data_IF_524818898745
#
_entry.id   IF_524818898745
#
_cell.length_a   1.000
_cell.length_b   1.000
_cell.length_c   1.000
_cell.angle_alpha   90.00
_cell.angle_beta   90.00
_cell.angle_gamma   90.00
#
_symmetry.space_group_name_H-M   'P 1'
#
loop_
_entity.id
_entity.type
_entity.pdbx_description
1 polymer ?
#
# COMPACT_ATOMS: atom_id res chain seq x y z
N UNK A 1 8.51 -16.21 -23.72
CA UNK A 1 9.34 -15.54 -22.38
C UNK A 1 8.89 -13.95 -22.87
N UNK A 2 8.93 -13.31 -23.47
CA UNK A 2 8.14 -11.92 -24.08
C UNK A 2 6.89 -12.10 -24.02
N UNK A 3 6.06 -13.10 -24.53
CA UNK A 3 4.40 -13.72 -24.79
C UNK A 3 4.55 -13.58 -23.25
N UNK A 4 4.72 -13.87 -22.14
CA UNK A 4 4.25 -14.20 -20.87
C UNK A 4 4.28 -12.73 -20.29
N UNK A 5 5.66 -11.64 -20.23
CA UNK A 5 5.52 -10.37 -20.11
C UNK A 5 4.41 -9.85 -19.95
N UNK A 6 4.41 -9.43 -21.32
CA UNK A 6 2.78 -9.03 -22.27
C UNK A 6 1.78 -9.46 -21.61
N UNK A 7 1.60 -10.35 -21.15
CA UNK A 7 0.30 -10.44 -20.24
C UNK A 7 0.22 -10.12 -18.86
N UNK A 8 1.88 -9.48 -18.09
CA UNK A 8 1.88 -9.43 -17.08
C UNK A 8 1.25 -7.64 -16.93
N UNK A 9 0.07 -8.26 -15.55
CA UNK A 9 -0.19 -6.78 -15.38
C UNK A 9 0.60 -6.22 -13.74
N UNK A 10 1.24 -4.74 -13.88
CA UNK A 10 1.34 -3.85 -12.82
C UNK A 10 0.94 -3.02 -11.98
N UNK A 11 0.75 -3.36 -11.14
CA UNK A 11 0.12 -1.75 -9.88
C UNK A 11 0.80 -1.25 -9.18
N UNK A 12 1.26 0.21 -9.32
CA UNK A 12 1.96 0.74 -8.14
C UNK A 12 1.20 1.76 -7.34
N UNK A 13 1.34 1.46 -6.15
CA UNK A 13 0.39 2.17 -5.18
C UNK A 13 2.00 2.85 -4.59
N UNK A 14 1.74 4.06 -4.54
CA UNK A 14 2.18 5.12 -3.61
C UNK A 14 1.19 5.45 -2.48
N UNK A 15 1.44 5.51 -1.09
CA UNK A 15 0.57 5.90 -0.39
C UNK A 15 1.08 6.41 0.74
N UNK A 16 0.71 7.88 1.61
CA UNK A 16 1.24 7.86 2.79
C UNK A 16 -0.60 8.66 3.60
N UNK A 17 -0.14 8.01 4.75
CA UNK A 17 -1.06 8.01 5.85
C UNK A 17 -0.84 8.92 6.64
N UNK A 18 -1.90 9.66 7.29
CA UNK A 18 -1.74 10.87 8.38
C UNK A 18 -1.51 10.38 9.42
N UNK A 19 -0.54 10.99 10.40
CA UNK A 19 -0.11 10.84 11.18
C UNK A 19 -1.55 10.83 12.43
N UNK A 20 -1.24 10.38 13.77
CA UNK A 20 -2.77 9.67 14.65
C UNK A 20 -2.57 11.56 15.29
N UNK A 21 -3.98 12.38 14.96
CA UNK A 21 -4.21 13.41 15.66
C UNK A 21 -4.19 13.11 17.60
N UNK A 22 -4.38 11.69 18.07
CA UNK A 22 -4.23 11.86 19.63
C UNK A 22 -3.29 11.09 20.02
N UNK A 23 -2.82 10.51 20.84
CA UNK A 23 -1.83 9.48 20.77
C UNK A 23 -2.30 8.15 21.28
N UNK A 24 -3.46 8.27 20.48
CA UNK A 24 -4.65 6.89 20.31
C UNK A 24 -4.01 5.93 19.20
N UNK A 25 -3.40 4.83 19.33
CA UNK A 25 -3.74 4.01 18.04
C UNK A 25 -4.80 4.07 16.84
N UNK A 26 -4.21 4.21 15.64
CA UNK A 26 -5.21 4.53 15.12
C UNK A 26 -4.83 3.80 13.30
N UNK A 27 -6.31 3.78 12.88
CA UNK A 27 -5.95 2.45 11.54
C UNK A 27 -6.13 3.37 10.63
N UNK A 28 -4.98 3.48 9.84
CA UNK A 28 -4.92 4.00 8.34
C UNK A 28 -4.99 2.99 7.40
N UNK A 29 -4.87 1.54 7.93
CA UNK A 29 -5.82 0.99 6.83
C UNK A 29 -6.51 -0.17 7.11
N UNK A 30 -7.81 -0.40 6.70
CA UNK A 30 -8.52 -1.76 7.32
C UNK A 30 -7.75 -3.28 6.78
N UNK A 31 -8.11 -3.91 7.79
CA UNK A 31 -7.79 -5.69 7.53
C UNK A 31 -7.75 -6.07 6.37
N UNK A 32 -7.19 -6.42 5.59
CA UNK A 32 -7.56 -7.03 4.43
C UNK A 32 -6.67 -7.78 3.55
N UNK A 33 -7.22 -8.02 2.74
CA UNK A 33 -5.69 -9.22 1.57
C UNK A 33 -5.63 -8.80 0.24
N UNK A 34 -4.37 -8.87 -0.01
CA UNK A 34 -4.36 -8.71 -1.62
C UNK A 34 -4.68 -9.46 -3.05
N UNK A 35 -5.53 -8.52 -3.57
CA UNK A 35 -6.36 -9.64 -4.53
C UNK A 35 -5.09 -10.14 -5.72
N UNK A 36 -3.64 -9.84 -6.00
CA UNK A 36 -2.93 -10.01 -6.64
C UNK A 36 -2.22 -11.13 -6.35
N UNK A 37 -1.18 -11.35 -7.05
CA UNK A 37 -0.74 -12.54 -7.07
C UNK A 37 0.71 -12.29 -6.13
N UNK A 38 1.33 -11.48 -6.38
CA UNK A 38 2.88 -11.17 -4.94
C UNK A 38 2.56 -9.59 -4.95
N UNK A 39 2.78 -9.06 -3.53
CA UNK A 39 3.08 -7.56 -3.33
C UNK A 39 4.37 -7.45 -2.82
N UNK A 40 4.82 -6.72 -3.35
CA UNK A 40 6.14 -6.43 -2.90
C UNK A 40 6.30 -4.78 -1.92
N UNK A 41 6.59 -4.86 -0.84
CA UNK A 41 6.16 -2.97 -0.19
C UNK A 41 7.68 -2.58 0.30
N UNK A 42 7.53 -1.33 0.05
CA UNK A 42 8.72 -0.51 0.80
C UNK A 42 8.26 0.76 1.84
N UNK A 43 8.38 0.33 3.26
CA UNK A 43 8.15 1.69 4.03
C UNK A 43 9.65 2.42 4.03
N UNK A 44 9.45 3.44 4.39
CA UNK A 44 10.10 4.82 4.30
C UNK A 44 10.40 5.00 5.83
N UNK A 45 10.89 3.73 6.74
CA UNK A 45 11.36 4.04 8.12
C UNK A 45 10.51 4.34 8.94
N UNK A 46 9.14 4.02 8.73
CA UNK A 46 8.26 4.27 9.75
C UNK A 46 7.26 3.02 9.96
N UNK A 47 6.79 2.94 11.27
CA UNK A 47 6.26 1.62 11.60
C UNK A 47 5.04 1.86 11.44
N UNK A 48 4.26 0.59 11.03
CA UNK A 48 2.66 1.08 10.80
C UNK A 48 2.12 -0.52 10.35
N UNK A 49 3.41 -0.92 9.36
CA UNK A 49 2.56 -2.22 8.89
C UNK A 49 2.24 -3.83 9.94
N UNK A 50 1.52 -4.29 9.97
CA UNK A 50 0.89 -5.23 11.01
C UNK A 50 0.17 -6.52 9.94
N UNK A 51 0.95 -7.83 10.18
CA UNK A 51 0.65 -9.31 9.69
C UNK A 51 0.20 -9.68 10.55
N UNK A 52 -0.85 -10.48 10.13
CA UNK A 52 -1.75 -11.39 10.69
C UNK A 52 -1.34 -12.76 10.10
N UNK A 53 -0.92 -13.54 11.84
CA UNK A 53 -0.17 -15.18 11.44
C UNK A 53 -1.35 -15.82 11.46
N UNK A 54 -1.51 -17.10 11.11
CA UNK A 54 -2.26 -18.33 10.86
C UNK A 54 -3.05 -18.69 12.26
N UNK A 55 -2.35 -18.28 13.30
CA UNK A 55 -3.26 -18.24 14.44
C UNK A 55 -3.64 -16.97 15.12
N UNK A 56 -3.96 -16.25 14.44
CA UNK A 56 -4.93 -14.97 14.26
C UNK A 56 -3.96 -13.91 15.50
N UNK A 57 -2.58 -13.87 15.60
CA UNK A 57 -2.02 -13.11 16.12
C UNK A 57 -0.80 -12.35 14.96
N UNK A 58 -0.97 -10.77 15.56
CA UNK A 58 -0.91 -9.43 14.79
C UNK A 58 0.67 -9.57 15.33
N UNK A 59 1.52 -9.49 14.13
CA UNK A 59 3.02 -8.98 14.10
C UNK A 59 3.55 -7.79 13.34
N UNK A 60 4.04 -7.45 14.15
CA UNK A 60 4.36 -6.00 13.28
C UNK A 60 5.75 -5.63 12.73
N UNK A 61 6.00 -5.23 11.74
CA UNK A 61 7.07 -5.34 10.53
C UNK A 61 7.54 -3.99 11.12
N UNK A 62 9.29 -4.19 10.99
CA UNK A 62 10.18 -3.21 11.42
C UNK A 62 11.02 -3.17 10.66
N UNK A 63 10.69 -1.62 10.02
CA UNK A 63 11.39 -1.39 8.80
C UNK A 63 12.60 -1.19 8.82
N UNK A 64 13.36 -1.70 7.80
CA UNK A 64 15.03 -1.08 7.55
C UNK A 64 14.89 -0.49 6.12
N UNK A 65 16.52 0.48 5.79
CA UNK A 65 16.58 0.59 4.25
C UNK A 65 17.09 -0.08 3.61
N UNK A 66 17.08 -1.17 3.87
CA UNK A 66 17.97 -2.65 3.14
C UNK A 66 16.56 -3.95 2.88
N UNK A 67 15.52 -3.51 3.23
CA UNK A 67 14.56 -4.38 3.16
C UNK A 67 12.90 -4.29 2.83
N UNK A 68 12.82 -5.43 1.76
CA UNK A 68 10.84 -4.87 1.74
C UNK A 68 10.63 -6.07 1.98
N UNK A 69 9.02 -6.20 2.52
CA UNK A 69 8.51 -7.32 2.43
C UNK A 69 7.61 -7.63 1.33
N UNK A 70 7.46 -8.83 1.41
CA UNK A 70 7.34 -9.93 0.18
C UNK A 70 5.92 -10.67 0.71
N UNK A 71 4.84 -10.33 -0.03
CA UNK A 71 3.10 -10.95 0.74
C UNK A 71 2.69 -11.65 -0.34
N UNK A 72 2.51 -12.44 -0.54
CA UNK A 72 1.24 -13.59 -1.23
C UNK A 72 -0.15 -13.24 -1.00
N UNK A 73 -0.31 -12.63 -2.39
CA UNK A 73 -2.21 -12.40 -2.68
C UNK A 73 -3.14 -13.20 -2.66
N UNK A 74 -4.51 -13.16 -2.89
CA UNK A 74 -5.16 -14.62 -3.10
C UNK A 74 -5.16 -15.35 -4.65
N UNK A 75 -4.77 -14.76 -5.85
CA UNK A 75 -4.54 -15.49 -6.68
C UNK A 75 -3.60 -16.53 -6.53
N UNK A 76 -2.70 -16.22 -5.86
CA UNK A 76 -1.34 -17.21 -5.54
C UNK A 76 -1.67 -17.84 -4.55
N UNK A 77 -2.52 -17.56 -3.64
CA UNK A 77 -3.12 -18.64 -2.73
C UNK A 77 -3.67 -19.48 -3.43
N UNK A 78 -4.53 -18.85 -4.25
CA UNK A 78 -5.72 -20.32 -5.70
C UNK A 78 -4.76 -20.65 -6.28
N UNK A 79 -4.47 -20.12 -6.68
CA UNK A 79 -3.35 -20.93 -7.76
C UNK A 79 -2.64 -21.89 -7.27
N UNK A 80 -1.75 -21.72 -6.06
CA UNK A 80 -0.59 -22.98 -5.39
C UNK A 80 -1.87 -23.90 -4.40
N UNK A 81 -2.99 -24.04 -4.87
CA UNK A 81 -4.13 -24.74 -3.91
C UNK A 81 -4.16 -24.38 -2.34
N UNK A 82 -4.16 -23.23 -2.18
CA UNK A 82 -3.78 -22.87 -0.42
C UNK A 82 -2.86 -23.40 0.20
N UNK A 83 -1.42 -23.65 -0.57
CA UNK A 83 -0.15 -23.98 0.15
C UNK A 83 0.55 -22.92 0.46
N UNK A 84 0.23 -21.76 -0.18
CA UNK A 84 1.05 -20.78 -0.16
C UNK A 84 0.09 -19.77 0.76
N UNK A 85 -0.28 -19.31 1.57
CA UNK A 85 -0.99 -18.60 2.64
C UNK A 85 -1.05 -17.21 2.24
N UNK A 86 -1.88 -16.32 1.89
CA UNK A 86 -2.26 -14.69 1.63
C UNK A 86 -2.26 -14.37 2.60
N UNK A 87 -1.56 -13.74 3.69
CA UNK A 87 -2.06 -12.97 5.41
C UNK A 87 -2.77 -11.87 5.07
N UNK A 88 -3.66 -11.64 6.05
CA UNK A 88 -4.48 -10.08 6.70
C UNK A 88 -3.43 -9.42 6.90
N UNK A 89 -3.51 -8.85 6.55
CA UNK A 89 -2.66 -7.22 6.90
C UNK A 89 -3.20 -5.92 6.79
N UNK A 90 -2.45 -5.09 8.13
CA UNK A 90 -3.39 -3.73 8.23
C UNK A 90 -2.29 -2.41 8.27
N UNK A 91 -2.53 -1.87 8.47
CA UNK A 91 -1.66 -0.12 8.70
C UNK A 91 -2.27 0.27 9.88
N UNK A 92 -1.30 0.29 11.07
CA UNK A 92 -1.68 1.08 12.48
C UNK A 92 -0.54 2.44 12.63
N UNK A 93 -1.39 3.01 12.87
CA UNK A 93 -0.43 4.29 13.05
C UNK A 93 -0.60 4.70 14.66
N UNK A 94 0.34 4.90 15.02
CA UNK A 94 1.02 4.98 16.23
C UNK A 94 2.19 5.61 16.62
N UNK A 95 2.04 6.42 17.40
CA UNK A 95 3.38 7.42 18.47
C UNK A 95 3.04 8.70 18.65
N UNK A 96 3.64 9.76 19.18
CA UNK A 96 3.71 11.25 19.15
C UNK A 96 2.86 12.06 17.88
N UNK A 97 2.00 13.37 18.13
CA UNK A 97 1.30 13.98 17.10
C UNK A 97 3.18 14.46 16.58
N UNK A 98 3.45 14.20 14.97
CA UNK A 98 3.88 14.48 14.10
C UNK A 98 3.73 15.92 13.98
N UNK A 99 4.65 16.99 14.05
CA UNK A 99 4.67 18.30 13.18
C UNK A 99 4.24 18.36 11.99
N UNK A 100 3.62 18.94 11.57
CA UNK A 100 3.10 18.81 9.79
C UNK A 100 4.42 19.01 9.38
N UNK A 101 5.33 17.88 8.26
CA UNK A 101 6.01 18.20 7.11
C UNK A 101 5.53 19.02 6.22
N UNK A 102 5.65 20.23 5.70
CA UNK A 102 4.72 20.33 4.02
C UNK A 102 4.84 19.19 3.56
N UNK A 103 3.53 18.74 2.91
CA UNK A 103 3.73 18.59 1.51
C UNK A 103 4.33 18.66 0.36
N UNK A 104 5.66 18.36 -0.33
CA UNK A 104 5.69 19.08 -1.12
C UNK A 104 4.88 18.45 -2.96
N UNK A 105 4.19 17.10 -2.36
CA UNK A 105 3.29 16.61 -3.04
C UNK A 105 2.18 16.02 -2.54
N UNK A 106 0.86 16.26 -3.15
CA UNK A 106 -0.69 15.12 -2.15
C UNK A 106 -0.33 14.19 -1.98
N UNK A 107 -1.06 13.40 -1.07
CA UNK A 107 -0.74 12.55 -0.85
C UNK A 107 -1.66 11.65 -1.99
N UNK A 108 -1.72 10.03 -2.28
CA UNK A 108 -2.04 9.42 -3.15
C UNK A 108 -3.32 8.67 -2.71
N UNK A 109 -4.52 8.86 -2.57
CA UNK A 109 -5.15 8.32 -2.66
C UNK A 109 -6.01 7.95 -3.93
N UNK A 110 -6.42 6.16 -3.85
CA UNK A 110 -6.24 5.63 -5.08
C UNK A 110 -8.26 5.76 -5.54
N UNK A 111 -8.72 6.41 -4.52
CA UNK A 111 -10.27 6.34 -5.04
C UNK A 111 -10.49 7.89 -5.70
N UNK A 112 -9.65 8.75 -5.34
CA UNK A 112 -9.61 10.58 -5.49
C UNK A 112 -9.15 9.88 -7.08
N UNK A 113 -7.60 9.53 -6.53
CA UNK A 113 -6.92 9.46 -8.31
C UNK A 113 -8.03 8.75 -9.33
N UNK A 114 -8.80 7.45 -8.71
CA UNK A 114 -9.65 7.27 -10.18
C UNK A 114 -10.79 8.27 -10.65
N UNK A 115 -10.92 8.81 -9.27
CA UNK A 115 -12.11 10.48 -10.07
C UNK A 115 -11.32 11.03 -10.75
N UNK A 116 -10.57 11.76 -10.10
CA UNK A 116 -9.26 12.56 -10.87
C UNK A 116 -8.88 12.23 -12.26
N UNK A 117 -9.09 10.84 -12.70
CA UNK A 117 -8.55 9.96 -13.75
C UNK A 117 -9.44 10.10 -14.83
N UNK A 118 -10.61 10.27 -14.31
CA UNK A 118 -12.14 10.20 -15.60
C UNK A 118 -12.56 11.65 -15.46
N UNK A 119 -11.62 12.80 -15.17
CA UNK A 119 -12.42 14.11 -15.63
C UNK A 119 -11.24 14.61 -16.85
N UNK A 120 -11.96 15.51 -17.54
CA UNK A 120 -11.22 16.20 -18.67
C UNK A 120 -9.75 16.46 -18.21
N UNK A 121 -9.62 17.22 -17.43
CA UNK A 121 -8.23 17.55 -16.63
C UNK A 121 -7.27 16.27 -16.43
N UNK A 122 -7.86 14.82 -16.12
CA UNK A 122 -7.10 13.78 -15.78
C UNK A 122 -6.49 13.17 -17.26
N UNK A 123 -7.61 13.38 -18.27
CA UNK A 123 -7.41 12.52 -18.97
C UNK A 123 -6.66 13.35 -20.06
N UNK A 124 -6.57 14.61 -19.89
CA UNK A 124 -5.43 15.52 -20.54
C UNK A 124 -4.35 15.68 -20.00
N UNK A 125 -4.08 15.04 -18.78
CA UNK A 125 -2.14 15.40 -18.43
C UNK A 125 -1.17 14.28 -18.93
N UNK A 126 -0.09 14.76 -19.39
CA UNK A 126 1.04 13.81 -19.90
C UNK A 126 0.73 12.83 -18.76
N UNK A 127 0.76 13.35 -17.52
CA UNK A 127 0.91 12.53 -16.59
C UNK A 127 -0.07 12.90 -15.80
N UNK A 128 -1.23 11.80 -15.41
CA UNK A 128 -2.07 11.94 -14.51
C UNK A 128 -1.73 11.87 -12.74
N UNK A 129 -0.66 10.87 -12.69
CA UNK A 129 -0.28 10.98 -11.41
C UNK A 129 0.18 12.11 -10.87
N UNK A 130 1.56 12.46 -11.87
CA UNK A 130 1.95 13.56 -11.28
C UNK A 130 1.18 14.73 -11.08
N UNK A 131 0.00 15.41 -12.31
CA UNK A 131 -0.67 16.15 -12.15
C UNK A 131 -1.68 15.87 -10.48
N UNK A 132 -1.97 15.13 -10.82
CA UNK A 132 -2.54 14.53 -8.95
C UNK A 132 -1.74 14.79 -8.05
N UNK A 133 -0.79 14.31 -7.81
CA UNK A 133 0.45 14.27 -7.00
C UNK A 133 0.85 16.02 -6.52
N UNK A 134 0.64 16.86 -7.80
CA UNK A 134 1.44 18.19 -7.77
C UNK A 134 2.58 18.27 -7.53
N UNK A 135 3.10 16.69 -8.46
CA UNK A 135 4.47 16.94 -9.08
C UNK A 135 5.10 17.59 -10.50
#
# INVERSE_FOLDING_TARGET
MEEHLDSTNYLLRVMKYKGPESNDTQLGLHSHTDKNIVTILYQNHVEGLQVQTKDGKWISFQPSPNSFVVMIGDSFHAWTNGRLYSPYHRVVMSGERKQEHPLLFNPFDHVEFLQFYYTEAGQRAQSALKTYCGA
#
